data_IF_854200873834
#
_entry.id   IF_854200873834
#
_cell.length_a   1.000
_cell.length_b   1.000
_cell.length_c   1.000
_cell.angle_alpha   90.00
_cell.angle_beta   90.00
_cell.angle_gamma   90.00
#
_symmetry.space_group_name_H-M   'P 1'
#
loop_
_entity.id
_entity.type
_entity.pdbx_description
1 polymer ?
#
# COMPACT_ATOMS: atom_id res chain seq x y z
N UNK A 1 5.40 -12.81 -41.31
CA UNK A 1 5.32 -11.52 -41.10
C UNK A 1 5.72 -10.85 -40.02
N UNK A 2 7.01 -10.31 -39.68
CA UNK A 2 7.55 -9.70 -38.69
C UNK A 2 6.78 -8.27 -38.29
N UNK A 3 6.66 -7.95 -37.06
CA UNK A 3 6.27 -6.85 -36.86
C UNK A 3 7.40 -6.12 -36.43
N UNK A 4 7.77 -5.40 -36.85
CA UNK A 4 8.76 -4.18 -36.68
C UNK A 4 7.95 -3.17 -35.36
N UNK A 5 8.61 -3.05 -34.04
CA UNK A 5 7.73 -2.08 -32.98
C UNK A 5 8.84 -0.84 -33.65
N UNK A 6 8.36 0.19 -34.18
CA UNK A 6 9.47 1.46 -34.10
C UNK A 6 8.85 2.17 -33.13
N UNK A 7 9.90 2.51 -32.23
CA UNK A 7 10.42 3.45 -31.02
C UNK A 7 10.13 4.67 -31.72
N UNK A 8 9.01 5.28 -31.81
CA UNK A 8 9.13 6.74 -32.18
C UNK A 8 9.34 7.44 -30.43
N UNK A 9 10.55 8.87 -30.63
CA UNK A 9 10.70 9.33 -29.55
C UNK A 9 9.47 10.25 -28.91
N UNK A 10 8.81 10.23 -28.47
CA UNK A 10 8.12 11.26 -28.08
C UNK A 10 8.78 12.67 -27.52
N UNK A 11 8.61 13.72 -28.06
CA UNK A 11 8.72 15.25 -27.07
C UNK A 11 8.35 15.22 -26.28
N UNK A 12 9.18 15.28 -24.83
CA UNK A 12 9.11 15.31 -23.31
C UNK A 12 8.00 17.13 -23.37
N UNK A 13 6.86 16.80 -23.25
CA UNK A 13 5.90 18.27 -22.41
C UNK A 13 6.11 18.16 -21.08
N UNK A 14 6.09 19.22 -20.72
CA UNK A 14 6.27 19.19 -19.66
C UNK A 14 4.53 19.67 -19.35
N UNK A 15 3.76 19.09 -18.45
CA UNK A 15 2.36 18.81 -18.27
C UNK A 15 2.41 19.47 -16.46
N UNK A 16 2.02 20.60 -16.33
CA UNK A 16 1.69 20.74 -14.71
C UNK A 16 0.20 20.58 -14.41
N UNK A 17 -0.26 20.01 -14.14
CA UNK A 17 -1.71 19.52 -13.70
C UNK A 17 -1.88 17.95 -12.42
N UNK A 18 -2.45 18.31 -11.68
CA UNK A 18 -3.38 17.18 -11.00
C UNK A 18 -4.64 17.13 -11.09
N UNK A 19 -4.73 16.35 -12.82
CA UNK A 19 -6.47 16.13 -12.63
C UNK A 19 -6.70 14.46 -12.92
N UNK A 20 -7.78 13.73 -12.36
CA UNK A 20 -8.30 12.73 -12.69
C UNK A 20 -8.18 12.45 -13.95
N UNK A 21 -8.68 13.17 -14.53
CA UNK A 21 -9.06 13.60 -16.17
C UNK A 21 -8.02 13.30 -16.79
N UNK A 22 -6.50 14.15 -16.76
CA UNK A 22 -5.94 13.80 -17.35
C UNK A 22 -5.07 12.54 -17.29
N UNK A 23 -5.67 11.86 -15.99
CA UNK A 23 -4.50 10.64 -16.08
C UNK A 23 -5.65 9.36 -16.86
N UNK A 24 -6.88 9.83 -16.94
CA UNK A 24 -7.78 8.79 -17.92
C UNK A 24 -7.36 8.90 -19.22
N UNK A 25 -7.04 10.73 -20.12
CA UNK A 25 -7.41 10.87 -21.15
C UNK A 25 -5.46 9.96 -21.56
N UNK A 26 -4.34 9.97 -20.56
CA UNK A 26 -3.18 9.22 -21.21
C UNK A 26 -3.71 7.66 -21.05
N UNK A 27 -4.19 7.17 -19.97
CA UNK A 27 -4.69 5.80 -19.98
C UNK A 27 -5.17 5.44 -21.76
N UNK A 28 -6.57 5.99 -21.80
CA UNK A 28 -6.88 6.02 -23.09
C UNK A 28 -6.50 6.11 -24.20
N UNK A 29 -4.70 6.99 -24.30
CA UNK A 29 -4.25 7.01 -25.35
C UNK A 29 -3.15 5.91 -25.61
N UNK A 30 -3.17 4.63 -24.65
CA UNK A 30 -2.78 3.96 -24.54
C UNK A 30 -1.12 3.68 -23.67
N UNK A 31 -1.42 4.30 -22.86
CA UNK A 31 -0.14 4.40 -21.89
C UNK A 31 -0.53 3.44 -21.08
N UNK A 32 0.37 2.69 -20.21
CA UNK A 32 0.34 1.67 -19.46
C UNK A 32 -0.02 1.97 -18.61
N UNK A 33 0.54 3.62 -17.96
CA UNK A 33 0.99 3.80 -16.46
C UNK A 33 1.53 5.31 -16.68
N UNK A 34 0.58 6.80 -16.02
CA UNK A 34 1.08 7.37 -15.38
C UNK A 34 1.84 7.60 -13.99
N UNK A 35 2.68 9.12 -14.03
CA UNK A 35 3.33 9.46 -12.64
C UNK A 35 3.21 11.32 -12.70
N UNK A 36 2.72 11.64 -11.61
CA UNK A 36 2.86 13.28 -12.14
C UNK A 36 3.98 13.59 -10.94
N UNK A 37 4.31 14.99 -10.89
CA UNK A 37 5.79 15.37 -10.15
C UNK A 37 4.65 16.54 -9.08
N UNK A 38 4.96 16.62 -7.43
CA UNK A 38 5.86 15.61 -7.27
C UNK A 38 5.53 13.92 -6.95
N UNK A 39 6.25 13.09 -6.95
CA UNK A 39 5.90 11.90 -6.73
C UNK A 39 6.90 11.56 -5.55
N UNK A 40 6.65 10.36 -5.02
CA UNK A 40 7.32 9.62 -3.86
C UNK A 40 8.24 8.86 -4.63
N UNK A 41 8.83 7.89 -4.18
CA UNK A 41 9.52 6.78 -4.54
C UNK A 41 8.87 5.14 -4.71
N UNK A 42 8.27 5.49 -3.74
CA UNK A 42 6.96 4.48 -4.02
C UNK A 42 5.63 4.14 -5.07
N UNK A 43 5.30 6.12 -5.25
CA UNK A 43 4.30 6.28 -6.20
C UNK A 43 4.62 5.91 -7.90
N UNK A 44 6.18 5.97 -7.71
CA UNK A 44 6.84 5.27 -8.89
C UNK A 44 7.31 3.85 -9.08
N UNK A 45 7.56 2.95 -7.80
CA UNK A 45 7.38 1.75 -7.98
C UNK A 45 6.13 0.76 -8.29
N UNK A 46 5.00 1.48 -7.45
CA UNK A 46 3.59 1.12 -7.82
C UNK A 46 3.34 1.24 -9.09
N UNK A 47 3.38 2.53 -9.56
CA UNK A 47 3.09 2.63 -11.03
C UNK A 47 4.23 1.73 -11.99
N UNK A 48 5.26 1.16 -11.68
CA UNK A 48 6.71 0.11 -12.53
C UNK A 48 5.66 -1.03 -12.39
N UNK A 49 4.68 -1.39 -10.88
CA UNK A 49 4.44 -2.99 -10.56
C UNK A 49 3.13 -2.98 -11.10
N UNK A 50 2.39 -2.28 -11.39
CA UNK A 50 1.27 -2.25 -12.21
C UNK A 50 1.25 -2.27 -13.89
N UNK A 51 2.04 -1.76 -14.13
CA UNK A 51 2.79 -2.00 -15.91
C UNK A 51 2.86 -3.11 -15.67
N UNK A 52 3.81 -3.94 -15.21
CA UNK A 52 4.44 -5.28 -15.43
C UNK A 52 3.93 -5.97 -14.78
N UNK A 53 3.07 -5.90 -13.83
CA UNK A 53 2.19 -7.37 -13.51
C UNK A 53 0.87 -7.46 -14.06
N UNK A 54 0.25 -6.15 -14.96
CA UNK A 54 -1.25 -6.19 -16.00
C UNK A 54 -1.89 -6.27 -14.39
N UNK A 55 -1.80 -5.73 -13.13
CA UNK A 55 -2.86 -5.85 -12.38
C UNK A 55 -3.89 -4.65 -12.07
N UNK A 56 -4.89 -4.66 -11.84
CA UNK A 56 -5.71 -3.77 -11.40
C UNK A 56 -5.34 -3.09 -9.85
N UNK A 57 -5.38 -1.84 -9.53
CA UNK A 57 -4.96 -1.37 -8.63
C UNK A 57 -6.22 -1.75 -7.31
N UNK A 58 -5.88 -2.43 -6.40
CA UNK A 58 -6.67 -2.45 -5.41
C UNK A 58 -7.68 -3.37 -4.88
N UNK A 59 -6.76 -4.97 -5.25
CA UNK A 59 -7.48 -6.22 -4.68
C UNK A 59 -6.31 -6.93 -3.31
N UNK A 60 -5.11 -6.66 -3.32
CA UNK A 60 -4.51 -7.90 -3.01
C UNK A 60 -3.41 -7.37 -1.95
N UNK A 61 -3.33 -6.92 -0.94
CA UNK A 61 -1.84 -6.60 -0.21
C UNK A 61 -0.22 -7.45 -1.08
N UNK A 62 0.26 -6.51 -1.48
CA UNK A 62 1.41 -6.88 -1.71
C UNK A 62 2.76 -6.71 -0.86
N UNK A 63 3.10 -7.85 -0.87
CA UNK A 63 4.45 -8.04 -0.03
C UNK A 63 5.39 -7.84 -0.85
N UNK A 64 5.77 -7.97 -2.10
CA UNK A 64 6.83 -8.03 -2.96
C UNK A 64 7.44 -6.82 -2.68
N UNK A 65 7.63 -5.60 -2.46
CA UNK A 65 8.48 -4.40 -2.43
C UNK A 65 8.95 -4.40 -1.08
N UNK A 66 8.22 -5.09 0.13
CA UNK A 66 8.69 -4.86 1.56
C UNK A 66 9.72 -6.40 1.47
N UNK A 67 9.63 -7.38 0.93
CA UNK A 67 10.26 -8.81 0.90
C UNK A 67 11.58 -8.48 -0.24
N UNK A 68 11.22 -7.52 -0.87
CA UNK A 68 12.88 -7.11 -2.17
C UNK A 68 13.68 -7.33 -1.29
N UNK A 69 14.72 -8.44 -1.87
CA UNK A 69 16.22 -8.84 -1.57
C UNK A 69 16.00 -8.95 0.07
N UNK A 70 15.21 -9.60 0.85
CA UNK A 70 15.87 -9.86 2.65
C UNK A 70 15.78 -11.43 1.91
N UNK A 71 16.44 -11.58 2.85
CA UNK A 71 17.23 -13.10 2.80
C UNK A 71 16.31 -13.73 3.66
N UNK A 72 15.77 -13.26 5.19
CA UNK A 72 14.70 -13.67 6.19
C UNK A 72 13.33 -13.06 6.08
N UNK A 73 13.11 -13.76 4.78
CA UNK A 73 11.34 -13.19 4.45
C UNK A 73 10.34 -13.41 5.68
N UNK A 74 10.09 -14.48 6.31
CA UNK A 74 9.28 -15.09 7.40
C UNK A 74 9.26 -14.08 8.59
N UNK A 75 11.06 -13.85 9.01
CA UNK A 75 10.92 -12.91 10.15
C UNK A 75 10.63 -11.71 9.78
N UNK A 76 10.61 -11.21 8.51
CA UNK A 76 9.85 -9.83 8.71
C UNK A 76 8.68 -9.61 8.62
N UNK A 77 8.23 -10.71 7.66
CA UNK A 77 6.65 -10.79 7.94
C UNK A 77 5.86 -11.24 9.84
N UNK A 78 6.73 -11.78 10.72
CA UNK A 78 6.07 -12.01 11.43
C UNK A 78 6.31 -10.75 12.29
N UNK A 79 7.73 -9.90 12.63
CA UNK A 79 7.31 -8.16 13.01
C UNK A 79 6.88 -7.91 12.29
N UNK A 80 6.43 -7.93 11.41
CA UNK A 80 5.36 -6.86 10.98
C UNK A 80 4.06 -7.32 11.17
N UNK A 81 3.80 -8.40 11.49
CA UNK A 81 2.29 -8.92 12.32
C UNK A 81 2.51 -8.11 13.80
N UNK A 82 3.59 -8.52 14.38
CA UNK A 82 3.59 -8.31 16.08
C UNK A 82 3.57 -6.57 16.09
N UNK A 83 3.88 -5.93 14.82
CA UNK A 83 4.04 -4.22 15.27
C UNK A 83 2.32 -4.23 14.74
N UNK A 84 1.74 -5.12 14.08
CA UNK A 84 0.20 -4.28 13.68
C UNK A 84 -0.54 -4.64 14.88
N UNK A 85 -0.50 -6.16 15.59
CA UNK A 85 -1.27 -6.30 16.95
C UNK A 85 -0.84 -5.34 17.71
N UNK A 86 0.68 -4.83 18.12
CA UNK A 86 0.20 -4.16 19.04
C UNK A 86 -0.39 -2.82 18.32
N UNK A 87 -0.11 -2.07 17.28
CA UNK A 87 -1.25 -0.81 16.84
C UNK A 87 -2.38 -1.08 17.06
N UNK A 88 -3.34 -2.11 16.74
CA UNK A 88 -4.14 -2.23 17.09
C UNK A 88 -5.05 -2.24 18.21
N UNK A 89 -4.33 -2.68 19.67
CA UNK A 89 -3.68 -2.05 20.89
C UNK A 89 -4.59 -0.75 21.46
N UNK A 90 -2.97 -0.68 21.02
CA UNK A 90 -2.60 0.74 21.13
C UNK A 90 -3.85 1.88 20.38
N UNK A 91 -4.59 1.25 19.12
CA UNK A 91 -5.53 2.19 18.41
C UNK A 91 -7.14 2.10 19.39
N UNK A 92 -7.27 1.28 19.73
CA UNK A 92 -8.70 0.58 20.84
C UNK A 92 -8.21 1.38 22.36
N UNK A 93 -6.95 1.72 22.95
CA UNK A 93 -7.14 2.47 23.84
C UNK A 93 -7.23 3.49 23.78
N UNK A 94 -6.59 4.46 22.59
CA UNK A 94 -6.45 5.39 22.46
C UNK A 94 -8.23 5.81 22.03
N UNK A 95 -9.00 5.23 20.96
CA UNK A 95 -10.56 5.04 20.89
C UNK A 95 -11.39 5.28 22.57
N UNK A 96 -11.11 4.31 23.28
CA UNK A 96 -11.62 4.26 24.31
C UNK A 96 -11.29 5.23 25.42
N UNK A 97 -10.23 6.38 25.00
CA UNK A 97 -10.01 7.92 25.61
C UNK A 97 -11.14 8.68 24.64
N UNK A 98 -11.30 8.54 23.48
CA UNK A 98 -11.38 9.82 22.81
C UNK A 98 -10.12 10.28 22.43
N UNK A 99 -9.20 10.04 22.60
CA UNK A 99 -7.61 10.85 21.99
C UNK A 99 -7.75 10.76 20.66
N UNK A 100 -7.75 11.79 20.30
CA UNK A 100 -7.52 11.85 18.96
C UNK A 100 -5.99 11.79 18.42
N UNK A 101 -5.45 12.45 19.51
CA UNK A 101 -4.06 12.88 19.69
C UNK A 101 -2.72 11.24 18.94
N UNK A 102 -3.19 10.64 20.28
CA UNK A 102 -2.81 9.51 20.05
C UNK A 102 -3.25 8.46 18.90
N UNK A 103 -4.56 8.66 18.52
CA UNK A 103 -4.85 8.10 17.09
C UNK A 103 -3.54 8.62 15.86
N UNK A 104 -3.56 9.73 15.69
CA UNK A 104 -2.50 10.47 14.94
C UNK A 104 -1.08 10.02 14.70
N UNK A 105 -0.95 10.54 16.48
CA UNK A 105 0.42 9.62 16.52
C UNK A 105 0.72 8.21 15.89
N UNK A 106 -0.29 7.52 16.55
CA UNK A 106 -0.41 6.11 16.05
C UNK A 106 -0.46 5.65 14.60
N UNK A 107 -1.23 6.44 13.40
CA UNK A 107 -1.20 6.10 12.15
C UNK A 107 0.18 7.22 11.55
N UNK A 108 0.66 7.99 11.98
CA UNK A 108 1.61 8.12 11.81
C UNK A 108 3.22 7.29 11.79
N UNK A 109 3.30 7.02 13.00
CA UNK A 109 3.99 5.23 12.55
C UNK A 109 3.56 4.91 11.71
N UNK A 110 2.83 3.65 11.93
CA UNK A 110 2.14 3.24 10.66
C UNK A 110 2.60 3.41 9.20
N UNK A 111 2.14 4.71 9.03
CA UNK A 111 2.77 5.38 7.62
C UNK A 111 3.69 3.97 6.48
N UNK A 112 4.78 4.57 7.15
CA UNK A 112 5.77 4.04 6.03
C UNK A 112 5.60 2.15 6.02
N UNK A 113 5.41 1.61 6.87
CA UNK A 113 5.06 0.24 6.18
C UNK A 113 3.66 0.11 5.56
N UNK A 114 2.78 0.49 5.72
CA UNK A 114 1.53 0.69 5.29
C UNK A 114 1.55 0.97 3.59
N UNK A 115 2.36 1.97 3.60
CA UNK A 115 2.88 2.22 2.17
C UNK A 115 3.79 1.51 1.20
N UNK A 116 4.71 0.26 2.17
CA UNK A 116 4.89 -0.86 1.14
C UNK A 116 4.35 -1.68 0.82
N UNK A 117 3.03 -1.84 1.72
CA UNK A 117 2.40 -3.50 1.39
C UNK A 117 1.46 -2.51 0.63
N UNK A 118 1.04 -1.28 -0.17
CA UNK A 118 -0.05 -0.95 -0.99
C UNK A 118 -1.13 -0.34 -0.29
N UNK A 119 -1.37 0.00 0.87
CA UNK A 119 -2.64 0.35 2.18
C UNK A 119 -2.83 1.78 2.04
N UNK A 120 -1.73 2.67 1.11
CA UNK A 120 -1.96 3.58 1.55
C UNK A 120 -3.03 4.89 1.27
N UNK A 121 -4.01 4.17 0.44
CA UNK A 121 -5.31 5.35 -0.16
C UNK A 121 -5.69 5.17 1.20
N UNK A 122 -6.40 4.35 1.83
CA UNK A 122 -7.21 3.63 2.84
C UNK A 122 -5.98 4.96 3.75
N UNK A 123 -4.87 4.51 4.52
CA UNK A 123 -4.47 5.44 5.65
C UNK A 123 -4.26 7.13 5.30
N UNK A 124 -4.28 7.49 3.47
CA UNK A 124 -4.25 8.62 3.71
C UNK A 124 -5.73 9.14 4.21
N UNK A 125 -6.79 8.43 3.62
CA UNK A 125 -8.19 8.85 3.95
C UNK A 125 -8.66 8.89 5.36
N UNK A 126 -7.87 8.47 5.99
CA UNK A 126 -7.67 8.31 7.86
C UNK A 126 -7.17 9.45 7.92
N UNK A 127 -5.82 9.34 8.16
CA UNK A 127 -5.04 10.70 8.11
C UNK A 127 -5.72 12.28 7.95
N UNK A 128 -6.55 12.14 6.67
CA UNK A 128 -7.33 13.31 6.67
C UNK A 128 -8.43 13.85 7.56
N UNK A 129 -9.11 12.62 8.12
CA UNK A 129 -9.97 12.83 9.04
C UNK A 129 -9.35 13.14 10.46
N UNK A 130 -8.19 12.94 10.33
CA UNK A 130 -7.73 12.81 12.01
C UNK A 130 -6.79 14.00 11.52
N UNK A 131 -6.54 14.55 10.85
CA UNK A 131 -6.11 16.43 10.26
C UNK A 131 -6.95 17.55 10.90
N UNK A 132 -8.45 16.65 10.07
CA UNK A 132 -9.67 17.70 10.44
C UNK A 132 -10.26 17.98 11.75
N UNK A 133 -10.22 19.27 12.27
CA UNK A 133 -10.74 20.05 13.56
C UNK A 133 -12.06 19.74 13.34
N UNK A 134 -12.75 19.63 12.69
CA UNK A 134 -14.37 19.90 12.50
C UNK A 134 -15.38 18.60 12.37
N UNK A 135 -13.99 17.82 12.01
CA UNK A 135 -14.64 16.57 11.90
C UNK A 135 -14.90 15.80 13.65
N UNK A 136 -16.46 15.14 13.41
CA UNK A 136 -16.71 15.04 14.82
C UNK A 136 -16.17 13.36 15.73
N UNK A 137 -16.56 13.44 16.50
CA UNK A 137 -16.09 12.29 17.50
C UNK A 137 -16.41 11.04 16.77
N UNK A 138 -17.34 10.63 16.88
CA UNK A 138 -18.15 9.55 16.15
C UNK A 138 -17.85 9.14 14.45
N UNK A 139 -17.35 10.25 13.34
CA UNK A 139 -16.87 9.59 12.48
C UNK A 139 -15.62 9.85 12.89
N UNK A 140 -14.71 10.22 13.60
CA UNK A 140 -13.41 9.72 13.80
C UNK A 140 -13.21 8.12 14.21
N UNK A 141 -13.82 7.88 15.38
CA UNK A 141 -14.20 6.82 15.49
C UNK A 141 -14.39 5.35 14.94
N UNK A 142 -15.69 6.06 13.62
CA UNK A 142 -16.18 5.04 12.29
C UNK A 142 -14.56 4.40 12.05
N UNK A 143 -13.65 5.77 11.54
CA UNK A 143 -12.58 5.19 10.44
C UNK A 143 -11.54 4.61 11.55
N UNK A 144 -11.54 4.82 12.77
CA UNK A 144 -10.67 4.14 13.16
C UNK A 144 -11.02 2.35 13.29
N UNK A 145 -11.76 2.36 13.88
CA UNK A 145 -12.60 0.94 13.43
C UNK A 145 -12.44 0.28 12.28
N UNK A 146 -12.48 1.29 10.87
CA UNK A 146 -12.63 0.78 9.80
C UNK A 146 -10.68 0.53 9.28
N UNK A 147 -9.73 1.59 9.71
CA UNK A 147 -8.33 1.10 10.03
C UNK A 147 -7.70 -0.11 10.82
N UNK A 148 -8.60 -0.47 12.20
CA UNK A 148 -8.43 -1.42 12.65
C UNK A 148 -8.78 -2.86 12.02
N UNK A 149 -10.17 -3.05 11.32
CA UNK A 149 -10.45 -4.06 10.50
C UNK A 149 -9.16 -3.94 8.89
N UNK A 150 -9.16 -3.16 8.31
CA UNK A 150 -8.11 -3.43 7.58
C UNK A 150 -6.32 -3.69 8.01
N UNK A 151 -6.09 -3.47 9.40
CA UNK A 151 -5.09 -3.90 9.73
C UNK A 151 -5.19 -5.84 10.03
N UNK A 152 -6.40 -6.26 10.63
CA UNK A 152 -6.74 -7.45 10.76
C UNK A 152 -6.48 -8.21 9.57
N UNK A 153 -7.06 -7.44 8.49
CA UNK A 153 -6.54 -8.68 7.08
C UNK A 153 -5.31 -8.65 6.83
N UNK A 154 -4.34 -7.42 7.04
CA UNK A 154 -2.99 -7.31 6.57
C UNK A 154 -2.33 -8.36 7.53
N UNK A 155 -2.91 -8.77 8.52
CA UNK A 155 -2.45 -9.55 9.36
C UNK A 155 -2.55 -11.09 9.25
N UNK A 156 -3.72 -11.04 8.29
CA UNK A 156 -4.03 -12.69 7.46
C UNK A 156 -3.52 -12.91 6.74
N UNK A 157 -3.61 -11.45 5.91
CA UNK A 157 -2.56 -12.04 4.52
C UNK A 157 -1.38 -12.64 4.55
N UNK A 158 -0.33 -11.36 5.53
CA UNK A 158 0.65 -12.16 5.76
C UNK A 158 1.05 -13.13 6.61
N UNK A 159 0.05 -13.62 7.16
CA UNK A 159 0.02 -15.24 7.66
C UNK A 159 0.01 -16.35 6.28
N UNK A 160 -1.07 -16.39 5.58
CA UNK A 160 -1.14 -16.66 4.23
C UNK A 160 0.00 -16.52 3.54
N UNK A 161 0.98 -15.36 3.60
CA UNK A 161 2.23 -15.35 2.86
C UNK A 161 3.15 -16.06 3.70
N UNK A 162 3.68 -16.05 4.68
CA UNK A 162 4.52 -17.45 5.57
C UNK A 162 3.98 -18.97 4.84
N UNK A 163 2.63 -18.85 4.81
CA UNK A 163 2.66 -20.47 4.65
C UNK A 163 3.00 -20.94 3.38
N UNK A 164 2.83 -19.61 2.54
CA UNK A 164 3.25 -20.14 1.02
C UNK A 164 4.57 -20.02 0.59
N UNK A 165 5.78 -19.24 1.62
CA UNK A 165 6.72 -19.75 1.45
C UNK A 165 7.31 -20.73 2.29
N UNK A 166 7.08 -21.25 3.30
CA UNK A 166 7.85 -22.99 3.99
C UNK A 166 6.67 -23.66 2.76
N UNK A 167 5.56 -24.03 2.25
CA UNK A 167 5.58 -24.71 1.44
C UNK A 167 6.28 -24.54 -0.13
N UNK A 168 7.03 -23.48 -0.39
CA UNK A 168 7.70 -23.62 -1.44
C UNK A 168 8.88 -24.51 -1.08
N UNK A 169 9.71 -23.99 0.04
CA UNK A 169 11.11 -24.29 1.17
C UNK A 169 10.94 -25.64 0.81
N UNK A 170 9.89 -26.17 1.46
CA UNK A 170 9.52 -27.65 1.94
C UNK A 170 9.73 -28.29 0.01
N UNK A 171 9.01 -27.73 -0.99
CA UNK A 171 8.79 -28.44 -1.95
C UNK A 171 10.39 -28.38 -2.89
N UNK A 172 11.24 -27.22 -2.35
CA UNK A 172 12.17 -27.58 -3.10
C UNK A 172 13.22 -28.44 -2.55
N UNK A 173 13.35 -28.42 -1.09
CA UNK A 173 14.41 -29.89 -0.55
C UNK A 173 13.78 -31.15 -0.59
N UNK A 174 12.49 -31.65 -0.85
CA UNK A 174 11.76 -32.78 -1.82
C UNK A 174 12.38 -32.68 -3.09
N UNK A 175 12.72 -31.96 -3.87
CA UNK A 175 13.56 -32.23 -6.03
C UNK A 175 14.93 -32.00 -5.32
N UNK A 176 15.72 -32.45 -4.72
CA UNK A 176 17.20 -32.53 -4.56
C UNK A 176 17.53 -33.59 -4.02
#
# INVERSE_FOLDING_TARGET
MRFSARLMPLPMQKVYGRSESEREALLEAGFDGCIFKPFSMNELLKVIASVVKGREPGSETDFSVMLANVSDKKNILRTMIESCEKDIVDLKIAMTAENRESMRSIAHRMFPMWEMVSMDEILLAYRNVLKDSDCDTQTVLNHTNHIITHIEHLIEDAGNEIERIVDEEKNIDSRG
#
